data_IF_641213960435
#
_entry.id   IF_641213960435
#
_cell.length_a   1.000
_cell.length_b   1.000
_cell.length_c   1.000
_cell.angle_alpha   90.00
_cell.angle_beta   90.00
_cell.angle_gamma   90.00
#
_symmetry.space_group_name_H-M   'P 1'
#
loop_
_entity.id
_entity.type
_entity.pdbx_description
1 polymer ?
#
# COMPACT_ATOMS: atom_id res chain seq x y z
N UNK A 1 6.48 -20.77 8.93
CA UNK A 1 6.36 -20.48 7.64
C UNK A 1 6.05 -18.85 7.71
N UNK A 2 5.96 -18.04 6.66
CA UNK A 2 6.66 -16.45 7.03
C UNK A 2 5.63 -15.90 7.04
N UNK A 3 4.49 -15.75 6.36
CA UNK A 3 3.60 -14.98 6.38
C UNK A 3 2.30 -15.38 7.53
N UNK A 4 2.21 -13.93 8.36
CA UNK A 4 0.51 -14.40 9.10
C UNK A 4 -0.82 -14.19 8.34
N UNK A 5 -0.99 -13.74 7.26
CA UNK A 5 -2.16 -13.17 6.20
C UNK A 5 -1.74 -13.39 4.89
N UNK A 6 -2.49 -13.53 4.10
CA UNK A 6 -2.74 -13.78 2.69
C UNK A 6 -2.38 -12.41 2.57
N UNK A 7 -3.03 -11.16 2.87
CA UNK A 7 -3.09 -9.79 2.75
C UNK A 7 -1.58 -9.42 3.57
N UNK A 8 -1.53 -9.75 4.78
CA UNK A 8 -0.28 -9.37 5.36
C UNK A 8 1.17 -9.92 4.17
N UNK A 9 1.28 -10.83 3.22
CA UNK A 9 1.78 -11.49 2.50
C UNK A 9 1.70 -10.53 1.11
N UNK A 10 1.01 -10.19 0.83
CA UNK A 10 0.36 -9.32 -0.67
C UNK A 10 0.97 -7.73 -0.48
N UNK A 11 0.74 -7.13 0.35
CA UNK A 11 1.25 -5.95 0.72
C UNK A 11 2.92 -5.85 1.25
N UNK A 12 2.92 -6.98 1.65
CA UNK A 12 4.57 -6.82 1.41
C UNK A 12 5.45 -7.34 0.77
N UNK A 13 4.80 -8.02 0.18
CA UNK A 13 5.35 -8.50 -1.62
C UNK A 13 5.25 -6.93 -2.30
N UNK A 14 4.21 -6.27 -2.41
CA UNK A 14 4.35 -5.01 -2.87
C UNK A 14 4.99 -3.93 -2.78
N UNK A 15 5.17 -3.98 -1.19
CA UNK A 15 5.99 -2.96 -0.56
C UNK A 15 7.54 -3.47 -1.16
N UNK A 16 8.19 -4.90 -0.82
CA UNK A 16 9.06 -4.69 -1.94
C UNK A 16 9.67 -4.57 -2.97
N UNK A 17 8.74 -4.46 -4.03
CA UNK A 17 8.83 -3.82 -5.24
C UNK A 17 8.92 -2.90 -5.08
N UNK A 18 8.37 -1.86 -4.34
CA UNK A 18 8.36 0.14 -4.45
C UNK A 18 9.65 0.10 -3.98
N UNK A 19 10.58 -0.64 -3.22
CA UNK A 19 11.96 -0.50 -2.77
C UNK A 19 13.15 -0.93 -4.55
N UNK A 20 13.26 0.38 -4.49
CA UNK A 20 13.95 0.20 -6.09
C UNK A 20 15.88 -0.38 -5.39
N UNK A 21 16.00 -1.77 -5.79
CA UNK A 21 17.63 -2.06 -5.42
C UNK A 21 17.91 -2.67 -6.45
N UNK A 22 18.99 -2.29 -7.43
CA UNK A 22 19.67 -2.95 -8.31
C UNK A 22 20.63 -4.59 -7.60
N UNK A 23 20.55 -4.72 -6.06
CA UNK A 23 20.47 -6.16 -5.32
C UNK A 23 19.83 -7.30 -5.48
N UNK A 24 18.81 -6.79 -6.53
CA UNK A 24 17.74 -8.40 -6.35
C UNK A 24 18.16 -9.25 -7.32
N UNK A 25 18.91 -9.18 -7.58
CA UNK A 25 19.16 -10.76 -8.58
C UNK A 25 19.19 -11.92 -8.18
N UNK A 26 19.24 -12.10 -6.98
CA UNK A 26 19.56 -12.98 -5.97
C UNK A 26 17.85 -13.65 -6.17
N UNK A 27 16.83 -13.16 -5.58
CA UNK A 27 16.08 -13.69 -6.06
C UNK A 27 15.25 -14.52 -7.06
N UNK A 28 15.71 -13.45 -8.50
CA UNK A 28 15.36 -14.43 -10.14
C UNK A 28 15.95 -16.14 -10.17
N UNK A 29 17.33 -15.98 -9.34
CA UNK A 29 17.87 -17.55 -9.42
C UNK A 29 16.43 -18.30 -8.90
N UNK A 30 15.90 -18.13 -7.86
CA UNK A 30 14.47 -18.62 -7.11
C UNK A 30 13.01 -18.99 -7.91
N UNK A 31 13.20 -18.08 -9.30
CA UNK A 31 12.29 -17.64 -9.80
C UNK A 31 12.81 -18.59 -11.29
N UNK A 32 11.97 -19.70 -11.34
CA UNK A 32 11.72 -20.31 -13.15
C UNK A 32 10.94 -20.53 -13.44
N UNK A 33 10.40 -19.41 -14.60
CA UNK A 33 9.00 -20.01 -15.21
C UNK A 33 8.64 -21.20 -15.83
N UNK A 34 9.63 -21.80 -16.14
CA UNK A 34 9.38 -23.24 -16.50
C UNK A 34 9.37 -23.98 -15.75
N UNK A 35 9.93 -24.40 -14.09
CA UNK A 35 9.60 -25.61 -13.51
C UNK A 35 8.23 -25.97 -12.79
N UNK A 36 7.10 -26.15 -13.35
CA UNK A 36 5.76 -25.99 -12.79
C UNK A 36 5.72 -27.22 -11.52
N UNK A 37 6.86 -28.31 -11.33
CA UNK A 37 6.95 -29.48 -10.72
C UNK A 37 7.48 -28.89 -9.17
N UNK A 38 5.84 -29.02 -8.07
CA UNK A 38 5.90 -28.76 -6.77
C UNK A 38 7.80 -28.61 -6.19
N UNK A 39 7.76 -27.06 -5.90
CA UNK A 39 9.62 -27.03 -5.12
C UNK A 39 9.25 -26.77 -3.67
N UNK A 40 8.71 -27.20 -2.64
CA UNK A 40 8.78 -27.13 -1.29
C UNK A 40 9.71 -25.59 -0.97
N UNK A 41 9.67 -24.50 -0.69
CA UNK A 41 10.09 -23.14 -0.39
C UNK A 41 11.85 -23.44 0.35
N UNK A 42 11.72 -24.38 1.06
CA UNK A 42 13.09 -25.03 1.71
C UNK A 42 14.02 -25.46 0.85
N UNK A 43 13.49 -25.85 -0.48
CA UNK A 43 14.28 -26.40 -1.58
C UNK A 43 15.09 -24.89 -2.24
N UNK A 44 13.71 -24.40 -2.32
CA UNK A 44 14.07 -22.86 -3.07
C UNK A 44 15.38 -22.26 -2.21
N UNK A 45 15.15 -21.86 -1.02
CA UNK A 45 15.93 -20.61 -0.89
C UNK A 45 17.44 -21.43 -0.48
N UNK A 46 17.75 -22.03 -0.51
CA UNK A 46 18.76 -23.35 -0.42
C UNK A 46 19.05 -23.23 1.13
N UNK A 47 18.56 -23.33 1.77
CA UNK A 47 19.30 -23.43 3.67
C UNK A 47 19.76 -24.55 3.73
N UNK A 48 20.55 -24.24 4.51
CA UNK A 48 21.37 -25.67 5.17
C UNK A 48 20.36 -25.78 6.14
N UNK A 49 20.20 -26.98 6.79
CA UNK A 49 19.34 -26.91 8.19
C UNK A 49 19.98 -26.22 9.21
N UNK A 50 19.21 -24.45 9.23
CA UNK A 50 19.50 -23.72 10.41
C UNK A 50 19.34 -21.96 9.89
N UNK A 51 19.67 -22.09 9.13
CA UNK A 51 19.87 -21.07 8.20
C UNK A 51 18.20 -20.07 7.95
N UNK A 52 17.78 -18.81 8.82
CA UNK A 52 16.67 -18.40 8.59
C UNK A 52 16.26 -17.35 7.12
N UNK A 53 15.37 -18.19 6.57
CA UNK A 53 14.80 -17.57 4.67
C UNK A 53 15.00 -15.95 5.16
N UNK A 54 15.76 -15.09 4.34
CA UNK A 54 15.46 -13.60 4.49
C UNK A 54 14.06 -13.23 3.59
N UNK A 55 13.75 -12.45 4.57
CA UNK A 55 12.30 -12.40 4.86
C UNK A 55 12.19 -11.45 3.12
N UNK A 56 13.50 -10.56 3.05
CA UNK A 56 13.50 -9.46 1.47
C UNK A 56 13.41 -10.68 0.58
N UNK A 57 14.00 -11.43 0.21
CA UNK A 57 14.10 -12.29 -0.87
C UNK A 57 12.60 -12.75 -1.04
N UNK A 58 12.13 -13.89 -0.05
CA UNK A 58 10.74 -13.98 -0.05
C UNK A 58 9.63 -13.02 -0.33
N UNK A 59 9.55 -11.93 -0.20
CA UNK A 59 8.74 -10.54 -0.62
C UNK A 59 9.31 -10.71 -1.85
N UNK A 60 10.18 -10.52 -2.40
CA UNK A 60 10.62 -10.14 -3.96
C UNK A 60 10.10 -11.74 -4.48
N UNK A 61 10.49 -12.65 -4.08
CA UNK A 61 10.15 -13.79 -5.47
C UNK A 61 8.18 -13.93 -5.38
N UNK A 62 7.64 -13.99 -3.56
CA UNK A 62 6.18 -13.49 -3.73
C UNK A 62 5.85 -12.87 -4.73
N UNK A 63 6.58 -11.15 -5.03
CA UNK A 63 6.04 -10.15 -5.79
C UNK A 63 6.08 -10.75 -7.42
N UNK A 64 6.67 -11.20 -7.80
CA UNK A 64 7.21 -12.28 -9.31
C UNK A 64 6.21 -13.31 -9.39
N UNK A 65 5.86 -13.81 -8.23
CA UNK A 65 5.14 -14.88 -8.34
C UNK A 65 3.37 -14.60 -8.36
N UNK A 66 2.63 -13.41 -7.80
CA UNK A 66 1.95 -12.56 -7.94
C UNK A 66 1.50 -11.87 -9.37
N UNK A 67 2.65 -11.45 -9.39
CA UNK A 67 3.05 -10.79 -11.33
C UNK A 67 2.25 -12.30 -12.29
N UNK A 68 2.83 -13.05 -12.21
CA UNK A 68 2.70 -13.91 -13.05
C UNK A 68 1.81 -15.33 -13.11
N UNK A 69 0.80 -15.29 -11.39
CA UNK A 69 -0.34 -16.39 -11.33
C UNK A 69 -1.42 -14.98 -11.38
N UNK A 70 -1.57 -13.99 -11.07
CA UNK A 70 -2.64 -13.23 -11.40
C UNK A 70 -2.67 -12.64 -12.78
N UNK A 71 -4.38 -12.62 -12.84
CA UNK A 71 -4.55 -11.55 -13.92
C UNK A 71 -4.09 -9.84 -13.98
N UNK A 72 -3.94 -9.09 -14.86
CA UNK A 72 -3.30 -7.90 -14.87
C UNK A 72 -4.18 -7.03 -14.33
N UNK A 73 -5.44 -7.14 -14.04
CA UNK A 73 -6.24 -6.21 -13.77
C UNK A 73 -6.81 -6.43 -12.13
N UNK A 74 -6.35 -8.15 -11.94
CA UNK A 74 -6.24 -8.42 -10.26
C UNK A 74 -5.05 -7.70 -9.64
N UNK A 75 -3.93 -7.72 -10.63
CA UNK A 75 -2.88 -6.91 -10.01
C UNK A 75 -2.97 -5.44 -10.00
N UNK A 76 -3.74 -4.96 -10.94
CA UNK A 76 -4.36 -3.89 -10.92
C UNK A 76 -4.58 -2.97 -9.65
N UNK A 77 -5.83 -4.39 -9.35
CA UNK A 77 -6.57 -4.01 -8.11
C UNK A 77 -6.29 -3.78 -6.87
N UNK A 78 -4.98 -4.65 -6.34
CA UNK A 78 -4.43 -4.72 -5.78
C UNK A 78 -3.03 -3.68 -5.66
N UNK A 79 -2.24 -3.48 -6.96
CA UNK A 79 -1.72 -1.95 -6.64
C UNK A 79 -2.29 -1.07 -6.26
N UNK A 80 -3.54 -0.36 -7.04
CA UNK A 80 -4.56 0.32 -6.65
C UNK A 80 -4.76 0.53 -5.57
N UNK A 81 -4.61 -0.37 -4.56
CA UNK A 81 -5.08 -0.77 -2.88
C UNK A 81 -4.40 -0.56 -2.29
N UNK A 82 -3.42 -1.37 -1.97
CA UNK A 82 -2.25 -1.68 -1.09
C UNK A 82 -0.92 -0.78 -1.65
N UNK A 83 -0.56 -0.59 -2.58
CA UNK A 83 0.84 0.03 -2.67
C UNK A 83 0.96 1.35 -2.22
N UNK A 84 2.30 1.19 -1.94
CA UNK A 84 2.90 2.40 -1.31
C UNK A 84 3.94 3.52 -2.23
N UNK A 85 3.62 2.44 -3.57
CA UNK A 85 4.44 3.20 -4.62
C UNK A 85 3.63 4.21 -5.44
N UNK A 86 4.07 5.62 -5.32
CA UNK A 86 2.32 6.97 -6.01
C UNK A 86 2.69 6.64 -7.72
N UNK A 87 3.67 6.31 -8.40
CA UNK A 87 3.49 5.78 -9.75
C UNK A 87 2.65 4.98 -10.21
N UNK A 88 3.30 3.71 -9.61
CA UNK A 88 2.43 2.50 -9.66
C UNK A 88 1.21 2.69 -9.24
N UNK A 89 0.77 3.14 -8.10
CA UNK A 89 -0.98 2.91 -7.59
C UNK A 89 -1.58 4.41 -8.37
N UNK A 90 -1.08 5.10 -8.87
CA UNK A 90 -1.35 6.05 -9.55
C UNK A 90 -1.90 5.55 -11.21
N UNK A 91 -0.74 5.08 -11.48
CA UNK A 91 -1.34 4.19 -13.09
C UNK A 91 -2.28 2.84 -12.89
N UNK A 92 -2.07 2.15 -11.64
CA UNK A 92 -3.29 0.90 -11.80
C UNK A 92 -4.84 1.38 -11.86
N UNK A 93 -5.08 2.84 -10.61
CA UNK A 93 -5.67 3.18 -10.94
C UNK A 93 -6.65 3.94 -11.80
N UNK A 94 -5.69 4.38 -12.78
CA UNK A 94 -6.06 4.66 -14.28
C UNK A 94 -6.18 3.67 -14.93
N UNK A 95 -5.60 2.24 -15.21
CA UNK A 95 -6.19 1.09 -16.09
C UNK A 95 -7.08 1.01 -15.02
N UNK A 96 -7.54 0.40 -13.73
CA UNK A 96 -9.32 0.05 -13.25
C UNK A 96 -10.27 1.09 -13.70
N UNK A 97 -9.94 2.39 -13.79
CA UNK A 97 -11.20 3.31 -14.44
C UNK A 97 -11.61 2.78 -15.49
N UNK A 98 -10.57 2.53 -17.08
CA UNK A 98 -11.55 1.94 -18.11
C UNK A 98 -12.17 1.19 -17.83
N UNK A 99 -11.83 -0.13 -16.95
CA UNK A 99 -12.67 -0.97 -17.02
C UNK A 99 -13.93 -1.42 -16.19
N UNK A 100 -14.39 -0.36 -15.38
CA UNK A 100 -15.63 -0.32 -14.65
C UNK A 100 -16.40 0.51 -15.53
N UNK A 101 -17.68 -0.76 -15.67
CA UNK A 101 -19.24 -0.05 -16.19
C UNK A 101 -19.77 0.19 -15.14
N UNK A 102 -20.01 2.06 -15.36
CA UNK A 102 -21.42 2.37 -14.67
C UNK A 102 -21.73 3.20 -15.43
N UNK A 103 -22.99 3.61 -15.22
CA UNK A 103 -23.91 4.47 -15.32
C UNK A 103 -23.42 6.16 -15.35
N UNK A 104 -22.74 6.22 -14.44
CA UNK A 104 -21.92 7.22 -14.01
C UNK A 104 -21.18 8.39 -15.00
N UNK A 105 -21.02 9.77 -15.21
CA UNK A 105 -20.41 10.32 -15.79
C UNK A 105 -18.74 10.14 -15.53
N UNK A 106 -17.91 10.05 -16.45
CA UNK A 106 -16.68 10.07 -16.38
C UNK A 106 -16.02 10.28 -15.71
N UNK A 107 -15.91 11.30 -15.12
CA UNK A 107 -15.60 12.51 -13.64
C UNK A 107 -16.41 11.94 -12.33
N UNK A 108 -17.49 11.44 -12.53
CA UNK A 108 -18.01 10.54 -11.32
C UNK A 108 -17.13 9.46 -10.99
N UNK A 109 -16.93 8.64 -11.97
CA UNK A 109 -15.86 7.42 -11.96
C UNK A 109 -14.65 7.37 -11.65
N UNK A 110 -14.16 8.57 -11.85
CA UNK A 110 -12.64 8.83 -11.89
C UNK A 110 -12.63 9.47 -10.44
N UNK A 111 -13.20 10.36 -10.18
CA UNK A 111 -13.03 10.31 -8.34
C UNK A 111 -13.50 9.07 -7.35
N UNK A 112 -14.26 8.82 -8.31
CA UNK A 112 -15.12 7.07 -6.99
C UNK A 112 -13.69 6.41 -7.14
N UNK A 113 -13.35 6.36 -7.77
CA UNK A 113 -12.01 4.69 -8.35
C UNK A 113 -11.12 5.54 -7.41
N UNK A 114 -10.68 6.73 -7.32
CA UNK A 114 -9.27 7.37 -7.03
C UNK A 114 -9.76 7.82 -5.35
N UNK A 115 -10.78 8.21 -4.88
CA UNK A 115 -11.44 7.80 -3.56
C UNK A 115 -11.51 6.66 -2.71
N UNK A 116 -11.70 5.65 -3.55
CA UNK A 116 -11.66 4.34 -3.23
C UNK A 116 -10.33 3.42 -3.08
N UNK A 117 -9.29 3.97 -3.82
CA UNK A 117 -7.87 3.17 -3.96
C UNK A 117 -6.89 4.17 -2.74
N UNK A 118 -7.96 5.67 -2.28
CA UNK A 118 -6.62 6.34 -1.37
C UNK A 118 -7.44 6.66 -0.29
N UNK A 119 -8.06 5.88 0.90
CA UNK A 119 -8.40 6.45 1.94
C UNK A 119 -8.38 7.49 2.31
N UNK A 120 -9.38 8.29 3.49
CA UNK A 120 -9.20 9.73 3.84
C UNK A 120 -8.33 9.17 5.25
N UNK A 121 -6.92 9.86 5.58
CA UNK A 121 -5.86 9.01 6.39
C UNK A 121 -6.46 10.60 7.75
N UNK A 122 -6.70 9.55 8.66
CA UNK A 122 -7.66 10.47 9.77
C UNK A 122 -6.14 11.06 10.65
N UNK A 123 -5.93 12.19 10.46
CA UNK A 123 -4.94 13.10 11.07
C UNK A 123 -3.77 13.80 9.91
N UNK A 124 -3.89 13.39 9.03
CA UNK A 124 -2.95 13.85 7.51
C UNK A 124 -3.82 14.91 7.26
N UNK A 125 -4.79 15.59 7.37
CA UNK A 125 -4.87 17.00 7.24
C UNK A 125 -3.60 17.34 7.43
N UNK A 126 -2.97 18.49 6.40
CA UNK A 126 -2.08 18.94 6.70
C UNK A 126 -2.45 20.18 8.15
N UNK A 127 -1.88 19.63 8.71
CA UNK A 127 -1.87 20.48 10.12
C UNK A 127 -1.19 21.56 9.58
N UNK A 128 -1.56 23.00 9.77
CA UNK A 128 -0.81 24.58 9.64
C UNK A 128 0.06 24.26 10.49
N UNK A 129 1.27 25.84 10.74
CA UNK A 129 2.27 25.58 11.53
C UNK A 129 2.04 25.69 12.83
N UNK A 130 2.49 23.97 13.27
CA UNK A 130 2.52 23.60 14.63
C UNK A 130 3.29 24.48 15.44
N UNK A 131 3.05 25.29 16.22
CA UNK A 131 3.76 25.89 17.33
C UNK A 131 4.27 24.86 18.66
N UNK A 132 5.57 24.66 18.45
CA UNK A 132 6.06 23.99 19.70
C UNK A 132 6.26 24.66 21.05
N UNK A 133 5.53 24.67 22.02
CA UNK A 133 5.89 25.47 23.18
C UNK A 133 6.81 24.48 24.09
N UNK A 134 8.06 25.40 23.92
CA UNK A 134 8.82 24.38 25.02
C UNK A 134 8.69 25.52 26.52
N UNK A 135 8.07 24.12 27.73
CA UNK A 135 8.11 24.91 29.11
C UNK A 135 10.31 24.33 29.70
N UNK A 136 10.89 25.73 29.76
CA UNK A 136 11.58 25.81 30.39
C UNK A 136 11.80 26.30 31.70
N UNK A 137 12.21 25.76 32.87
CA UNK A 137 12.32 25.79 34.40
C UNK A 137 13.00 27.59 34.49
N UNK A 138 12.37 28.31 35.35
CA UNK A 138 13.17 29.21 35.46
C UNK A 138 14.32 29.72 36.19
N UNK A 139 15.19 28.27 36.89
CA UNK A 139 16.19 28.31 37.53
C UNK A 139 17.40 27.52 36.88
N UNK A 140 17.30 27.44 35.90
CA UNK A 140 17.80 26.68 34.75
C UNK A 140 19.12 27.55 34.22
N UNK A 141 20.53 26.55 34.41
CA UNK A 141 21.47 27.55 33.80
C UNK A 141 21.40 27.56 32.27
N UNK A 142 22.02 28.50 31.74
CA UNK A 142 21.98 29.25 30.10
C UNK A 142 22.71 28.07 29.13
N UNK A 143 23.43 26.95 30.02
CA UNK A 143 23.86 26.04 28.81
C UNK A 143 22.93 24.83 28.73
N UNK A 144 21.71 24.99 29.85
CA UNK A 144 21.07 24.05 30.16
C UNK A 144 19.73 24.35 29.02
N UNK A 145 19.60 25.94 29.42
CA UNK A 145 18.55 26.04 28.53
C UNK A 145 18.82 25.66 27.16
N UNK A 146 19.88 26.40 26.25
CA UNK A 146 20.58 26.53 24.88
C UNK A 146 20.49 24.96 24.88
N UNK A 147 20.66 24.00 25.24
CA UNK A 147 20.31 22.60 25.11
C UNK A 147 19.21 22.23 25.13
N UNK A 148 18.44 22.34 26.19
CA UNK A 148 16.81 22.31 25.89
C UNK A 148 16.07 22.85 24.46
N UNK A 149 16.37 23.79 23.99
CA UNK A 149 16.04 24.52 23.02
C UNK A 149 16.33 23.70 21.69
N UNK A 150 17.51 23.64 21.42
CA UNK A 150 18.34 22.81 20.25
C UNK A 150 17.75 21.66 20.53
N UNK A 151 17.54 21.18 21.48
CA UNK A 151 16.87 19.47 21.35
C UNK A 151 15.96 19.57 20.88
N UNK A 152 14.78 20.80 21.04
CA UNK A 152 13.26 20.64 20.97
C UNK A 152 13.15 20.63 19.38
N UNK A 153 13.95 22.11 19.40
CA UNK A 153 13.57 22.02 17.40
C UNK A 153 14.80 21.41 16.79
N UNK A 154 15.58 20.42 17.02
CA UNK A 154 16.06 19.47 16.24
C UNK A 154 14.80 18.04 16.10
N UNK A 155 14.28 17.57 17.66
CA UNK A 155 13.28 16.91 17.48
C UNK A 155 12.18 17.15 16.30
N UNK A 156 11.48 18.22 16.88
CA UNK A 156 10.77 18.92 15.50
C UNK A 156 11.04 19.02 14.09
N UNK A 157 12.22 19.60 13.52
CA UNK A 157 12.93 19.16 12.05
C UNK A 157 12.80 17.88 11.70
N UNK A 158 13.07 16.93 13.14
CA UNK A 158 13.39 15.27 12.63
C UNK A 158 11.67 15.04 12.17
N UNK A 159 10.92 15.31 13.13
CA UNK A 159 9.47 14.84 12.87
C UNK A 159 8.63 15.30 11.89
N UNK A 160 8.91 17.29 11.61
CA UNK A 160 8.80 17.44 10.28
C UNK A 160 9.39 16.66 8.75
N UNK A 161 10.46 16.25 9.31
CA UNK A 161 11.71 15.45 8.02
C UNK A 161 11.07 14.34 7.72
N UNK A 162 10.32 13.25 8.94
CA UNK A 162 9.69 12.50 8.91
C UNK A 162 8.13 12.34 8.41
N UNK A 163 7.52 13.30 8.86
CA UNK A 163 6.14 13.62 8.05
C UNK A 163 6.36 14.20 6.34
N UNK A 164 7.44 14.89 6.17
CA UNK A 164 7.68 15.06 4.52
C UNK A 164 8.23 13.99 4.23
N UNK A 165 8.73 13.27 4.00
CA UNK A 165 9.37 11.54 3.71
C UNK A 165 7.92 10.63 3.78
N UNK A 166 7.23 10.97 4.78
CA UNK A 166 5.66 9.93 4.37
C UNK A 166 4.83 10.47 3.32
N UNK A 167 5.09 11.56 3.75
CA UNK A 167 3.70 12.91 2.64
C UNK A 167 4.52 12.23 1.08
N UNK A 168 5.71 12.22 0.99
CA UNK A 168 6.64 12.42 -0.61
C UNK A 168 6.50 10.53 -0.70
N UNK A 169 6.00 9.56 0.04
CA UNK A 169 5.77 8.31 -0.30
C UNK A 169 4.20 8.28 -0.56
N UNK A 170 3.53 8.81 -0.10
CA UNK A 170 2.13 8.25 -0.33
C UNK A 170 1.72 9.13 -0.95
N UNK A 171 0.14 8.65 -1.63
CA UNK A 171 -0.64 9.75 -2.68
C UNK A 171 -1.99 10.39 -1.14
N UNK A 172 -1.96 11.10 -1.00
CA UNK A 172 -2.72 11.99 0.01
C UNK A 172 -3.70 13.28 -1.05
N UNK A 173 -4.82 12.87 -0.76
CA UNK A 173 -5.73 13.61 -1.64
C UNK A 173 -6.37 14.78 -0.27
N UNK A 174 -6.67 15.93 -0.98
CA UNK A 174 -7.29 16.86 -0.23
C UNK A 174 -8.73 16.47 0.26
N UNK A 175 -9.14 17.48 1.13
CA UNK A 175 -10.06 16.90 2.12
C UNK A 175 -11.76 16.90 1.08
N UNK A 176 -11.47 17.83 0.01
CA UNK A 176 -12.92 18.56 -0.79
C UNK A 176 -12.73 17.26 -1.98
N UNK A 177 -11.58 16.45 -2.27
CA UNK A 177 -11.53 15.75 -3.08
C UNK A 177 -12.79 13.82 -2.70
N UNK A 178 -13.07 14.41 -1.68
CA UNK A 178 -13.89 12.99 -1.01
C UNK A 178 -15.29 13.95 -0.84
N UNK A 179 -15.62 14.95 -1.69
CA UNK A 179 -16.84 15.72 -1.24
C UNK A 179 -17.83 15.43 -2.77
N UNK A 180 -18.57 14.54 -2.79
CA UNK A 180 -19.23 14.73 -3.89
C UNK A 180 -20.08 14.98 -4.52
N UNK A 181 -20.47 16.24 -3.95
CA UNK A 181 -21.13 17.25 -4.50
C UNK A 181 -19.98 17.91 -5.96
N UNK A 182 -18.89 17.94 -5.65
CA UNK A 182 -17.45 17.95 -6.50
C UNK A 182 -17.65 17.05 -7.80
N UNK A 183 -18.47 15.86 -8.12
CA UNK A 183 -18.21 14.72 -8.72
C UNK A 183 -19.41 14.83 -9.84
N UNK A 184 -20.39 15.64 -10.19
CA UNK A 184 -20.92 15.56 -10.84
C UNK A 184 -21.35 17.00 -10.91
N UNK A 185 -21.21 17.90 -12.48
CA UNK A 185 -21.50 18.73 -12.74
C UNK A 185 -22.84 19.23 -12.90
N UNK A 186 -23.67 17.85 -13.11
CA UNK A 186 -25.33 18.19 -13.50
C UNK A 186 -26.00 18.03 -12.66
N UNK A 187 -25.47 18.13 -11.32
CA UNK A 187 -26.04 18.13 -10.11
C UNK A 187 -27.10 16.98 -9.66
N UNK A 188 -27.01 15.93 -10.26
CA UNK A 188 -28.37 15.04 -9.84
C UNK A 188 -28.53 14.32 -8.69
N UNK A 189 -29.45 13.91 -8.27
CA UNK A 189 -29.86 13.71 -6.80
C UNK A 189 -28.85 12.64 -6.21
N UNK A 190 -28.87 13.37 -5.03
CA UNK A 190 -27.43 12.68 -3.70
C UNK A 190 -27.97 10.80 -4.02
N UNK A 191 -29.26 10.34 -3.86
CA UNK A 191 -29.65 9.03 -4.17
C UNK A 191 -28.91 8.29 -5.22
N UNK A 192 -28.72 9.27 -6.31
CA UNK A 192 -28.28 8.33 -7.71
C UNK A 192 -26.57 8.17 -7.47
N UNK A 193 -25.91 9.61 -6.70
CA UNK A 193 -24.46 9.58 -6.97
C UNK A 193 -24.23 8.48 -5.89
N UNK A 194 -24.99 8.50 -4.38
CA UNK A 194 -24.51 7.81 -3.79
C UNK A 194 -24.42 6.10 -3.79
N UNK A 195 -25.24 5.79 -4.81
CA UNK A 195 -25.61 4.58 -5.69
C UNK A 195 -24.64 3.85 -6.66
N UNK A 196 -24.35 5.15 -7.27
CA UNK A 196 -23.34 4.95 -8.49
C UNK A 196 -21.90 4.74 -7.69
N UNK A 197 -21.30 5.21 -6.46
CA UNK A 197 -20.34 4.68 -6.17
C UNK A 197 -20.72 3.58 -4.99
N UNK A 198 -21.41 3.49 -4.62
CA UNK A 198 -21.52 1.89 -4.00
C UNK A 198 -21.52 0.85 -5.24
N UNK A 199 -22.13 1.16 -6.20
CA UNK A 199 -21.87 -0.12 -7.53
C UNK A 199 -20.28 0.05 -7.60
N UNK A 200 -19.59 1.26 -7.75
CA UNK A 200 -18.39 1.42 -8.35
C UNK A 200 -17.49 0.59 -7.19
N UNK A 201 -17.84 0.69 -5.77
CA UNK A 201 -16.86 0.41 -4.60
C UNK A 201 -17.48 -1.01 -4.85
N UNK A 202 -18.19 -1.87 -4.96
CA UNK A 202 -18.87 -3.30 -4.70
C UNK A 202 -17.66 -3.56 -6.09
N UNK A 203 -17.93 -3.27 -7.42
CA UNK A 203 -16.94 -4.04 -8.40
C UNK A 203 -15.76 -3.89 -8.02
N UNK A 204 -15.11 -3.07 -7.00
CA UNK A 204 -13.70 -2.71 -7.37
C UNK A 204 -13.39 -3.78 -6.07
N UNK A 205 -14.11 -3.71 -4.98
CA UNK A 205 -13.78 -4.65 -3.85
C UNK A 205 -14.37 -5.94 -4.05
N UNK A 206 -15.12 -6.52 -5.24
CA UNK A 206 -14.79 -7.89 -5.82
C UNK A 206 -13.42 -8.25 -6.88
N UNK A 207 -13.19 -7.19 -7.82
CA UNK A 207 -11.77 -7.58 -7.84
C UNK A 207 -10.57 -7.92 -6.85
N UNK A 208 -10.89 -6.64 -5.87
CA UNK A 208 -9.66 -6.90 -4.64
C UNK A 208 -10.00 -8.48 -3.94
N UNK A 209 -10.84 -8.91 -3.58
CA UNK A 209 -11.52 -10.46 -3.32
C UNK A 209 -10.74 -11.34 -3.98
N UNK A 210 -11.21 -11.39 -5.40
CA UNK A 210 -10.79 -12.16 -5.99
C UNK A 210 -9.07 -12.53 -5.83
N UNK A 211 -8.79 -11.21 -5.81
CA UNK A 211 -7.18 -11.65 -6.52
C UNK A 211 -6.64 -11.78 -5.11
N UNK A 212 -7.16 -11.75 -3.72
CA UNK A 212 -6.76 -12.36 -2.70
C UNK A 212 -7.13 -13.40 -2.61
N UNK A 213 -8.24 -14.20 -2.78
CA UNK A 213 -8.49 -16.08 -3.21
C UNK A 213 -7.69 -16.46 -3.97
N UNK A 214 -7.18 -15.74 -4.94
CA UNK A 214 -5.98 -16.37 -5.80
C UNK A 214 -4.60 -16.43 -5.16
N UNK A 215 -4.21 -14.78 -4.72
CA UNK A 215 -3.30 -14.74 -3.60
C UNK A 215 -3.24 -16.27 -2.99
N UNK A 216 -4.11 -16.38 -2.24
CA UNK A 216 -4.19 -17.42 -1.71
C UNK A 216 -3.65 -18.70 -1.57
N UNK A 217 -4.57 -18.88 -3.05
CA UNK A 217 -3.79 -20.29 -3.39
C UNK A 217 -2.40 -20.49 -3.95
N UNK A 218 -2.42 -19.61 -4.52
CA UNK A 218 -0.36 -18.81 -4.80
C UNK A 218 0.19 -19.55 -3.36
N UNK A 219 -0.27 -18.96 -1.78
CA UNK A 219 0.23 -18.92 -1.01
C UNK A 219 0.19 -20.56 0.07
N UNK A 220 -1.05 -21.16 -0.61
CA UNK A 220 -1.25 -22.38 0.01
C UNK A 220 -0.15 -23.54 -0.42
N UNK A 221 -0.10 -23.44 -1.80
CA UNK A 221 0.31 -23.96 -2.48
C UNK A 221 2.14 -24.44 -2.72
N UNK A 222 2.20 -22.71 -2.18
CA UNK A 222 3.80 -22.56 -1.62
C UNK A 222 3.83 -22.75 -0.52
N UNK A 223 3.00 -23.36 0.01
CA UNK A 223 3.18 -23.27 1.67
C UNK A 223 3.51 -22.36 2.57
N UNK A 224 3.20 -20.73 2.20
CA UNK A 224 3.99 -19.42 2.61
C UNK A 224 2.95 -19.06 4.01
N UNK A 225 1.72 -19.28 4.24
CA UNK A 225 1.03 -19.24 5.24
C UNK A 225 1.14 -19.55 6.61
N UNK A 226 1.75 -18.79 7.84
CA UNK A 226 1.78 -19.84 9.30
C UNK A 226 0.29 -19.84 8.89
N UNK A 227 0.07 -21.81 8.61
CA UNK A 227 -1.24 -22.50 9.32
C UNK A 227 -1.59 -21.98 10.99
N UNK A 228 -2.33 -21.72 11.42
CA UNK A 228 -2.34 -21.62 12.80
C UNK A 228 -3.56 -22.66 13.15
N UNK A 229 -2.67 -23.54 13.68
CA UNK A 229 -2.94 -25.28 14.19
C UNK A 229 -4.43 -24.59 15.09
N UNK A 230 -5.38 -24.41 14.70
CA UNK A 230 -6.40 -24.41 15.75
C UNK A 230 -6.55 -25.84 16.51
#
# INVERSE_FOLDING_TARGET
>A
MIYQSVLGGVVSALAAEAIDNTSKQAWQKLYSPHEEQQRDLRSLFGTAPGESIDRTQADCWVAARLHHGLEKHHMDALVAKYSTDKGKKVQAIADLRVRIQSPAPALFVFKAVTAWAVPKLKGADQKGPQTVTVTIPVDTPDWRRDSMIASAVAAERAAKKRLESRAASMVILPKSFYDMNTWDVEGRPESTRREWRRNIYGALDTLVNEALCIAGEIFDFEGLIISDAA
#
